data_IF_165556991935
#
_entry.id   IF_165556991935
#
_cell.length_a   1.000
_cell.length_b   1.000
_cell.length_c   1.000
_cell.angle_alpha   90.00
_cell.angle_beta   90.00
_cell.angle_gamma   90.00
#
_symmetry.space_group_name_H-M   'P 1'
#
loop_
_entity.id
_entity.type
_entity.pdbx_description
1 polymer ?
#
# COMPACT_ATOMS: atom_id res chain seq x y z
N UNK A 1 13.24 -13.26 6.89
CA UNK A 1 13.42 -11.91 7.23
C UNK A 1 12.37 -10.90 7.19
N UNK A 2 11.79 -10.68 8.22
CA UNK A 2 10.60 -9.97 8.18
C UNK A 2 10.18 -8.78 7.86
N UNK A 3 9.22 -8.08 7.29
CA UNK A 3 8.92 -7.10 6.15
C UNK A 3 9.01 -6.26 6.60
N UNK A 4 8.47 -5.73 7.91
CA UNK A 4 8.25 -5.14 8.95
C UNK A 4 10.23 -3.94 9.22
N UNK A 5 10.76 -5.08 9.47
CA UNK A 5 12.39 -4.89 9.30
C UNK A 5 12.85 -4.36 7.84
N UNK A 6 12.65 -4.45 6.71
CA UNK A 6 12.92 -3.79 5.64
C UNK A 6 11.69 -2.56 5.27
N UNK A 7 11.05 -2.39 5.73
CA UNK A 7 10.27 -0.96 5.86
C UNK A 7 11.26 0.12 6.79
N UNK A 8 11.47 -0.31 8.50
CA UNK A 8 12.11 0.34 8.99
C UNK A 8 13.42 0.85 8.71
N UNK A 9 14.24 0.42 7.52
CA UNK A 9 15.12 0.44 7.20
C UNK A 9 15.41 1.23 5.42
N UNK A 10 14.20 1.11 5.40
CA UNK A 10 13.99 2.19 4.30
C UNK A 10 13.66 3.66 4.27
N UNK A 11 12.58 3.96 6.03
CA UNK A 11 12.14 4.73 5.82
C UNK A 11 13.38 5.58 6.70
N UNK A 12 14.28 4.63 7.60
CA UNK A 12 15.33 5.38 7.97
C UNK A 12 16.32 5.71 6.95
N UNK A 13 16.50 4.69 5.74
CA UNK A 13 17.30 5.75 4.64
C UNK A 13 16.90 6.97 3.93
N UNK A 14 15.45 6.94 3.93
CA UNK A 14 14.76 7.99 3.26
C UNK A 14 15.00 9.27 4.21
N UNK A 15 15.32 9.29 5.81
CA UNK A 15 15.83 10.22 6.45
C UNK A 15 16.99 10.33 6.79
N UNK A 16 17.75 9.77 6.17
CA UNK A 16 19.76 10.06 6.11
C UNK A 16 20.00 11.62 6.21
N UNK A 17 18.94 12.49 5.77
CA UNK A 17 19.46 13.58 5.23
C UNK A 17 19.03 14.58 6.21
N UNK A 18 18.47 13.56 7.72
CA UNK A 18 18.00 14.44 8.86
C UNK A 18 19.47 14.10 10.25
N UNK A 19 20.42 13.37 9.70
CA UNK A 19 21.34 12.90 10.37
C UNK A 19 21.99 14.61 10.26
N UNK A 20 22.87 15.70 11.64
CA UNK A 20 23.49 16.31 11.54
C UNK A 20 24.78 15.96 11.93
N UNK A 21 25.35 16.59 11.50
CA UNK A 21 27.25 16.11 11.75
C UNK A 21 27.86 17.40 12.48
N UNK A 22 28.70 17.51 13.12
CA UNK A 22 29.50 18.18 13.92
C UNK A 22 28.59 19.09 14.74
N UNK A 23 29.61 20.21 14.92
CA UNK A 23 29.05 21.22 16.27
C UNK A 23 28.44 22.20 15.34
N UNK A 24 28.19 22.55 13.89
CA UNK A 24 27.72 23.53 12.91
C UNK A 24 25.91 22.54 12.63
N UNK A 25 25.94 21.52 13.06
CA UNK A 25 24.60 20.79 12.96
C UNK A 25 24.40 20.51 11.43
N UNK A 26 25.49 20.42 10.25
CA UNK A 26 24.87 20.61 9.14
C UNK A 26 24.91 18.72 8.88
N UNK A 27 23.20 19.33 7.91
CA UNK A 27 22.75 17.94 7.25
C UNK A 27 23.43 16.81 6.77
N UNK A 28 23.96 15.85 6.76
CA UNK A 28 25.24 14.97 6.34
C UNK A 28 24.56 14.60 4.98
N UNK A 29 23.76 14.86 4.20
CA UNK A 29 23.75 14.61 3.01
C UNK A 29 24.34 16.10 1.98
N UNK A 30 24.56 17.14 3.07
CA UNK A 30 24.69 18.19 2.47
C UNK A 30 26.36 18.37 2.46
N UNK A 31 26.64 18.40 4.05
CA UNK A 31 28.11 17.57 3.88
C UNK A 31 28.72 17.14 3.14
N UNK A 32 28.65 15.69 2.71
CA UNK A 32 29.18 14.83 1.96
C UNK A 32 29.39 15.66 0.52
N UNK A 33 28.65 16.62 0.01
CA UNK A 33 28.88 16.65 -1.21
C UNK A 33 30.20 17.94 -1.07
N UNK A 34 30.56 18.47 -0.34
CA UNK A 34 31.45 19.08 0.10
C UNK A 34 32.57 18.83 0.79
N UNK A 35 32.80 17.49 1.49
CA UNK A 35 33.61 16.79 2.70
C UNK A 35 34.53 16.12 2.09
N UNK A 36 35.87 16.06 1.67
CA UNK A 36 36.96 15.31 1.53
C UNK A 36 37.17 14.35 1.76
N UNK A 37 36.34 13.41 2.97
CA UNK A 37 36.52 12.84 3.55
C UNK A 37 36.62 12.28 4.89
N UNK A 38 35.99 13.37 6.26
CA UNK A 38 35.82 13.31 7.38
C UNK A 38 35.44 11.61 8.06
N UNK A 39 35.99 11.63 9.07
CA UNK A 39 35.49 10.41 9.91
C UNK A 39 33.59 10.41 10.43
N UNK A 40 33.34 11.32 10.14
CA UNK A 40 31.91 11.06 10.42
C UNK A 40 31.19 10.52 8.76
N UNK A 41 31.61 11.47 7.87
CA UNK A 41 31.24 11.09 6.50
C UNK A 41 31.52 9.34 6.15
N UNK A 42 33.00 8.83 6.65
CA UNK A 42 33.25 7.86 6.21
C UNK A 42 32.74 6.71 7.41
N UNK A 43 32.26 6.91 8.18
CA UNK A 43 31.35 5.50 9.72
C UNK A 43 29.26 6.25 8.84
N UNK A 44 29.08 7.26 7.81
CA UNK A 44 27.92 6.92 7.04
C UNK A 44 28.27 6.67 5.62
N UNK A 45 29.43 6.49 5.31
CA UNK A 45 29.56 5.72 3.66
C UNK A 45 28.59 4.41 3.43
N UNK A 46 28.56 3.48 4.14
CA UNK A 46 28.41 2.50 4.15
C UNK A 46 26.78 2.45 3.71
N UNK A 47 26.02 3.60 4.71
CA UNK A 47 24.24 3.93 4.69
C UNK A 47 24.40 4.65 3.49
N UNK A 48 25.48 5.77 3.06
CA UNK A 48 24.87 6.32 2.01
C UNK A 48 24.95 5.90 0.93
N UNK A 49 26.06 4.43 0.59
CA UNK A 49 26.03 3.52 -0.67
C UNK A 49 24.55 2.83 -0.66
N UNK A 50 23.85 2.05 0.01
CA UNK A 50 23.05 1.24 0.49
C UNK A 50 21.73 2.24 0.14
N UNK A 51 21.53 3.63 0.28
CA UNK A 51 20.22 4.71 0.21
C UNK A 51 20.37 4.88 -1.66
N UNK A 52 21.83 4.64 -1.85
CA UNK A 52 21.81 5.02 -3.28
C UNK A 52 21.43 3.94 -4.26
N UNK A 53 21.73 2.64 -3.55
CA UNK A 53 21.26 1.34 -4.47
C UNK A 53 20.23 1.42 -3.93
N UNK A 54 19.28 1.44 -3.04
CA UNK A 54 17.77 1.19 -2.99
C UNK A 54 16.91 1.95 -3.27
N UNK A 55 16.87 3.31 -2.89
CA UNK A 55 15.84 4.46 -3.61
C UNK A 55 16.61 5.05 -5.04
N UNK A 56 17.74 4.95 -5.46
CA UNK A 56 18.25 5.54 -6.73
C UNK A 56 18.38 4.61 -8.02
N UNK A 57 19.02 3.36 -7.93
CA UNK A 57 19.25 2.32 -8.52
C UNK A 57 17.73 1.64 -8.61
N UNK A 58 17.41 1.76 -10.62
CA UNK A 58 16.48 1.30 -10.92
C UNK A 58 16.86 -0.50 -11.34
N UNK A 59 16.50 -1.48 -10.57
CA UNK A 59 16.86 -2.89 -10.43
C UNK A 59 15.74 -3.50 -10.95
N UNK A 60 14.01 -3.12 -11.05
CA UNK A 60 13.23 -3.91 -10.88
C UNK A 60 12.40 -3.59 -12.78
N UNK A 61 12.40 -4.87 -13.26
CA UNK A 61 11.79 -5.13 -15.04
C UNK A 61 10.86 -3.83 -14.76
N UNK A 62 10.78 -2.96 -15.81
CA UNK A 62 9.94 -1.78 -16.03
C UNK A 62 10.31 -1.03 -15.33
N UNK A 63 11.70 -0.20 -14.67
CA UNK A 63 12.46 1.15 -14.71
C UNK A 63 12.31 1.86 -13.11
N UNK A 64 11.58 0.57 -12.29
CA UNK A 64 11.62 1.48 -11.25
C UNK A 64 12.98 1.12 -9.99
N UNK A 65 12.65 1.78 -9.16
CA UNK A 65 14.04 1.63 -8.24
C UNK A 65 13.46 0.40 -7.01
N UNK A 66 14.32 -0.29 -6.35
CA UNK A 66 14.08 -1.20 -5.40
C UNK A 66 12.84 -0.75 -4.29
N UNK A 67 13.39 0.66 -3.68
CA UNK A 67 12.25 1.13 -3.01
C UNK A 67 11.17 1.68 -3.46
N UNK A 68 11.20 1.78 -4.74
CA UNK A 68 9.64 2.27 -5.54
C UNK A 68 9.00 1.12 -5.27
N UNK A 69 9.69 -0.06 -5.86
CA UNK A 69 9.21 -1.61 -5.35
C UNK A 69 8.76 -1.94 -4.41
N UNK A 70 9.32 -1.55 -3.57
CA UNK A 70 8.59 -1.95 -1.83
C UNK A 70 8.10 -1.14 -1.17
N UNK A 71 7.69 0.15 -1.98
CA UNK A 71 6.50 1.46 -1.61
C UNK A 71 5.16 0.83 -2.64
N UNK A 72 5.49 0.38 -3.91
CA UNK A 72 4.18 -0.84 -4.43
C UNK A 72 3.76 -1.74 -3.63
N UNK A 73 4.90 -2.79 -3.46
CA UNK A 73 4.67 -3.69 -2.04
C UNK A 73 3.88 -3.26 -0.87
N UNK A 74 3.83 -1.83 -0.65
CA UNK A 74 2.80 -0.95 0.63
C UNK A 74 1.87 -1.12 0.59
N UNK A 75 1.30 -1.94 0.51
CA UNK A 75 0.35 -2.13 1.43
C UNK A 75 -0.89 -0.69 1.61
N UNK A 76 -1.99 -1.30 0.94
CA UNK A 76 -2.91 -0.30 0.94
C UNK A 76 -4.31 -0.14 2.30
N UNK A 77 -4.94 0.39 3.00
CA UNK A 77 -5.90 0.56 3.39
C UNK A 77 -6.82 0.47 2.46
N UNK A 78 -7.93 0.05 2.80
CA UNK A 78 -9.34 0.46 2.18
C UNK A 78 -10.12 1.27 1.23
N UNK A 79 -9.77 2.30 2.08
CA UNK A 79 -10.05 3.62 1.22
C UNK A 79 -9.22 4.06 0.66
N UNK A 80 -7.84 3.15 0.14
CA UNK A 80 -7.06 3.67 -1.13
C UNK A 80 -8.11 3.09 -2.27
N UNK A 81 -8.03 2.12 -2.21
CA UNK A 81 -9.11 0.95 -3.40
C UNK A 81 -10.46 1.97 -3.47
N UNK A 82 -11.29 2.04 -2.64
CA UNK A 82 -12.70 2.35 -2.31
C UNK A 82 -12.95 3.36 -1.28
N UNK A 83 -12.51 4.67 -1.54
CA UNK A 83 -12.67 6.20 -0.69
C UNK A 83 -13.94 6.38 -0.03
N UNK A 84 -15.11 5.54 -0.64
CA UNK A 84 -16.67 5.88 -0.20
C UNK A 84 -16.68 4.62 0.73
N UNK A 85 -17.30 4.81 1.66
CA UNK A 85 -17.84 3.98 2.52
C UNK A 85 -19.25 2.84 1.68
N UNK A 86 -19.68 3.28 0.91
CA UNK A 86 -20.88 3.28 0.05
C UNK A 86 -20.96 2.06 -1.20
N UNK A 87 -18.70 2.27 -1.61
CA UNK A 87 -18.85 1.45 -2.91
C UNK A 87 -19.05 0.47 -2.90
N UNK A 88 -19.40 -0.26 -2.05
CA UNK A 88 -19.45 -2.06 -1.63
C UNK A 88 -20.93 -2.26 -1.95
N UNK A 89 -22.06 -1.18 -2.52
CA UNK A 89 -23.30 -1.21 -2.31
C UNK A 89 -23.40 -1.18 -4.12
N UNK A 90 -24.16 -1.78 -4.45
CA UNK A 90 -25.02 -1.67 -6.09
C UNK A 90 -25.90 -0.94 -6.28
N UNK A 91 -26.52 -0.43 -7.03
CA UNK A 91 -27.63 0.21 -7.30
C UNK A 91 -29.00 0.15 -6.71
N UNK A 92 -28.97 -1.01 -6.28
CA UNK A 92 -30.09 -2.27 -5.51
C UNK A 92 -29.81 -1.94 -4.30
N UNK A 93 -28.80 -1.63 -3.78
CA UNK A 93 -28.52 -1.72 -2.69
C UNK A 93 -28.01 -3.04 -1.71
N UNK A 94 -27.60 -4.01 -3.00
CA UNK A 94 -27.20 -5.32 -2.36
C UNK A 94 -25.89 -5.02 -2.29
N UNK A 95 -24.86 -6.39 -1.68
CA UNK A 95 -23.14 -6.20 -1.94
C UNK A 95 -22.55 -6.76 -3.23
N UNK A 96 -21.93 -6.02 -3.42
CA UNK A 96 -21.08 -6.04 -4.61
C UNK A 96 -20.22 -7.32 -4.56
N UNK A 97 -20.33 -8.83 -5.10
CA UNK A 97 -19.24 -9.58 -4.78
C UNK A 97 -17.85 -9.65 -5.44
N UNK A 98 -17.86 -8.28 -6.31
CA UNK A 98 -16.35 -8.43 -7.02
C UNK A 98 -15.32 -7.50 -6.45
N UNK A 99 -16.04 -6.55 -5.87
CA UNK A 99 -15.97 -5.88 -4.59
C UNK A 99 -14.95 -6.13 -3.26
N UNK A 100 -16.09 -7.28 -3.14
CA UNK A 100 -15.57 -8.27 -1.67
C UNK A 100 -13.81 -9.29 -2.20
N UNK A 101 -14.43 -9.70 -3.74
CA UNK A 101 -13.22 -10.47 -3.84
C UNK A 101 -12.38 -9.80 -4.71
N UNK A 102 -12.04 -8.67 -4.62
CA UNK A 102 -10.61 -7.40 -5.04
C UNK A 102 -10.23 -7.50 -3.75
N UNK A 103 -11.20 -6.89 -2.82
CA UNK A 103 -10.47 -6.82 -1.43
C UNK A 103 -9.66 -8.27 -0.53
N UNK A 104 -10.25 -9.52 -1.44
CA UNK A 104 -9.48 -10.62 -0.63
C UNK A 104 -8.11 -11.28 -1.24
N UNK A 105 -8.18 -10.27 -2.52
CA UNK A 105 -6.70 -10.41 -3.38
C UNK A 105 -6.02 -9.60 -3.81
N UNK A 106 -6.08 -8.22 -3.18
CA UNK A 106 -5.51 -7.27 -3.04
C UNK A 106 -4.30 -7.06 -1.95
N UNK A 107 -3.35 -6.60 -2.35
CA UNK A 107 -2.43 -6.54 -0.68
C UNK A 107 -2.88 -5.21 0.06
N UNK A 108 -3.58 -5.63 1.55
CA UNK A 108 -3.88 -4.88 2.64
C UNK A 108 -2.39 -5.02 3.57
N UNK A 109 -2.89 -4.53 4.49
CA UNK A 109 -1.92 -4.13 5.96
C UNK A 109 -0.88 -5.12 5.99
N UNK A 110 -0.68 -6.47 5.91
CA UNK A 110 0.11 -7.15 6.06
C UNK A 110 0.84 -7.90 4.76
N UNK A 111 0.19 -7.42 3.75
CA UNK A 111 0.53 -8.15 2.08
C UNK A 111 0.05 -9.46 2.05
N UNK A 112 -1.25 -9.35 2.34
CA UNK A 112 -2.25 -10.62 2.23
C UNK A 112 -3.67 -9.48 1.82
N UNK A 113 -4.65 -10.65 1.80
CA UNK A 113 -5.95 -10.05 1.27
C UNK A 113 -6.76 -9.80 2.62
N UNK A 114 -7.53 -8.39 2.31
CA UNK A 114 -8.39 -8.37 3.57
C UNK A 114 -8.61 -9.15 4.42
N UNK A 115 -9.38 -9.03 5.59
CA UNK A 115 -9.55 -10.32 6.49
C UNK A 115 -11.36 -9.38 6.13
N UNK A 116 -12.22 -10.79 6.40
CA UNK A 116 -13.35 -10.57 6.67
C UNK A 116 -14.04 -9.07 7.49
N UNK A 117 -13.64 -8.82 8.39
CA UNK A 117 -13.58 -8.10 9.45
C UNK A 117 -13.50 -6.85 9.25
N UNK A 118 -12.01 -6.44 8.71
CA UNK A 118 -11.77 -5.12 7.81
C UNK A 118 -12.34 -4.94 6.90
N UNK A 119 -13.23 -5.74 5.87
CA UNK A 119 -13.84 -5.25 5.05
C UNK A 119 -15.82 -4.73 5.56
N UNK A 120 -15.66 -5.39 6.72
CA UNK A 120 -17.01 -5.22 7.38
C UNK A 120 -17.34 -4.24 7.92
N UNK A 121 -15.91 -3.81 9.09
CA UNK A 121 -15.71 -2.71 10.20
C UNK A 121 -15.87 -1.12 8.45
N UNK A 122 -14.90 -1.40 7.82
CA UNK A 122 -14.94 -0.28 6.32
C UNK A 122 -15.96 0.59 6.11
N UNK A 123 -17.05 -0.56 5.34
CA UNK A 123 -18.46 -0.39 5.16
C UNK A 123 -19.46 -0.28 5.72
N UNK A 124 -19.25 -0.33 7.06
CA UNK A 124 -20.29 -0.35 8.26
C UNK A 124 -21.46 -1.45 7.74
N UNK A 125 -20.96 -2.44 7.46
CA UNK A 125 -21.61 -3.69 7.04
C UNK A 125 -21.96 -4.44 8.49
N UNK A 126 -23.39 -4.54 9.05
CA UNK A 126 -23.35 -5.51 10.35
C UNK A 126 -23.26 -7.32 9.99
N UNK A 127 -23.35 -7.51 11.25
CA UNK A 127 -22.96 -9.52 11.24
C UNK A 127 -24.19 -9.71 10.11
N UNK A 128 -25.94 -9.42 10.44
CA UNK A 128 -26.43 -10.15 9.52
C UNK A 128 -26.66 -9.97 8.05
N UNK A 129 -26.39 -8.47 7.97
CA UNK A 129 -26.39 -8.71 6.47
C UNK A 129 -25.05 -9.13 5.72
N UNK A 130 -23.43 -9.09 6.60
CA UNK A 130 -22.99 -9.72 6.29
C UNK A 130 -22.86 -11.44 5.96
N UNK A 131 -23.55 -12.42 7.02
CA UNK A 131 -23.64 -13.51 7.38
C UNK A 131 -25.01 -13.77 5.87
N UNK A 132 -25.76 -13.03 5.23
CA UNK A 132 -26.73 -13.71 4.42
C UNK A 132 -26.03 -13.03 3.09
N UNK A 133 -25.03 -12.01 2.78
CA UNK A 133 -23.91 -11.97 2.10
C UNK A 133 -23.40 -13.47 1.07
N UNK A 134 -22.48 -13.59 2.57
CA UNK A 134 -21.69 -14.82 2.51
C UNK A 134 -22.56 -16.35 2.34
N UNK A 135 -23.73 -16.32 2.61
CA UNK A 135 -24.52 -17.18 2.57
C UNK A 135 -24.96 -17.67 1.21
N UNK A 136 -25.44 -16.47 0.43
CA UNK A 136 -25.75 -16.25 -0.80
C UNK A 136 -24.39 -16.50 -1.74
N UNK A 137 -23.40 -15.69 -1.41
CA UNK A 137 -21.80 -15.97 -2.32
C UNK A 137 -21.50 -17.57 -2.68
N UNK A 138 -21.45 -18.03 -1.74
CA UNK A 138 -21.22 -19.39 -0.99
C UNK A 138 -22.22 -20.68 -1.29
N UNK A 139 -23.06 -19.97 -2.01
CA UNK A 139 -24.13 -21.02 -2.18
C UNK A 139 -23.90 -22.05 -3.58
N UNK A 140 -24.35 -23.59 -3.02
CA UNK A 140 -23.46 -24.51 -4.07
C UNK A 140 -22.54 -24.23 -4.55
N UNK A 141 -21.62 -23.60 -3.84
CA UNK A 141 -19.70 -24.32 -4.25
C UNK A 141 -19.57 -25.46 -3.53
N UNK A 142 -18.65 -25.96 -4.29
CA UNK A 142 -18.11 -27.29 -3.15
C UNK A 142 -16.73 -27.65 -3.26
N UNK A 143 -15.87 -26.60 -4.08
CA UNK A 143 -14.83 -26.29 -3.45
C UNK A 143 -14.36 -25.54 -2.51
N UNK A 144 -12.97 -25.88 -1.78
CA UNK A 144 -12.99 -24.61 -1.01
C UNK A 144 -12.98 -23.46 -0.87
N UNK A 145 -13.70 -22.68 -0.11
CA UNK A 145 -13.75 -21.03 -0.21
C UNK A 145 -13.18 -20.63 -0.82
N UNK A 146 -11.35 -20.86 -0.17
CA UNK A 146 -10.60 -19.90 -0.24
C UNK A 146 -9.69 -20.11 -1.88
N UNK A 147 -10.07 -21.41 -1.83
CA UNK A 147 -9.29 -21.41 -3.66
C UNK A 147 -10.86 -20.81 -4.95
N UNK A 148 -11.86 -20.75 -4.08
CA UNK A 148 -12.83 -20.34 -5.02
C UNK A 148 -13.29 -18.43 -5.07
N UNK A 149 -12.59 -18.13 -3.84
CA UNK A 149 -12.16 -16.66 -3.79
C UNK A 149 -10.94 -16.32 -4.47
N UNK A 150 -9.68 -17.08 -4.68
CA UNK A 150 -8.50 -16.62 -5.39
C UNK A 150 -8.95 -17.08 -7.03
N UNK A 151 -10.00 -17.71 -7.31
CA UNK A 151 -10.18 -18.34 -8.33
C UNK A 151 -11.18 -17.15 -9.51
N UNK A 152 -12.28 -16.26 -8.14
CA UNK A 152 -13.15 -15.03 -8.73
C UNK A 152 -12.28 -13.85 -8.58
N UNK A 153 -10.43 -13.90 -8.06
CA UNK A 153 -10.11 -12.95 -7.56
C UNK A 153 -9.64 -11.71 -9.11
N UNK A 154 -9.36 -13.22 -9.70
CA UNK A 154 -8.31 -12.37 -11.40
C UNK A 154 -9.66 -11.75 -12.13
N UNK A 155 -10.48 -12.29 -11.86
CA UNK A 155 -11.73 -11.37 -12.34
C UNK A 155 -11.67 -10.11 -12.17
N UNK A 156 -12.48 -10.13 -10.78
CA UNK A 156 -12.44 -8.76 -10.09
C UNK A 156 -11.33 -8.05 -9.90
N UNK A 157 -9.86 -8.29 -10.22
CA UNK A 157 -9.30 -7.38 -10.02
C UNK A 157 -8.87 -6.64 -11.48
N UNK A 158 -9.45 -7.23 -12.53
CA UNK A 158 -9.40 -7.35 -13.75
C UNK A 158 -10.59 -5.46 -14.50
N UNK A 159 -11.90 -6.54 -14.06
CA UNK A 159 -12.95 -5.71 -13.82
C UNK A 159 -12.59 -4.46 -12.98
N UNK A 160 -12.30 -4.15 -11.98
CA UNK A 160 -11.47 -2.62 -10.96
C UNK A 160 -10.68 -1.79 -12.20
N UNK A 161 -9.39 -2.62 -12.75
CA UNK A 161 -8.93 -1.96 -13.39
C UNK A 161 -9.82 -1.48 -15.00
N UNK A 162 -10.62 -1.87 -15.52
CA UNK A 162 -11.41 -1.37 -16.67
C UNK A 162 -11.58 0.14 -15.87
N UNK A 163 -13.01 -0.12 -14.57
CA UNK A 163 -13.52 0.88 -14.35
C UNK A 163 -12.64 1.99 -13.71
N UNK A 164 -11.43 2.06 -12.93
CA UNK A 164 -10.83 3.05 -12.78
C UNK A 164 -9.24 3.32 -13.23
N UNK A 165 -9.31 2.55 -14.35
CA UNK A 165 -7.90 2.65 -15.07
C UNK A 165 -6.62 1.89 -14.17
N UNK A 166 -5.58 1.64 -15.21
CA UNK A 166 -4.40 1.91 -14.44
C UNK A 166 -3.88 2.75 -13.17
N UNK A 167 -3.86 2.61 -12.17
CA UNK A 167 -3.58 3.19 -10.70
C UNK A 167 -3.66 4.82 -11.63
N UNK A 168 -4.74 5.37 -10.97
CA UNK A 168 -4.80 7.04 -10.96
C UNK A 168 -4.28 6.49 -9.18
N UNK A 169 -3.96 7.18 -8.83
CA UNK A 169 -3.42 8.35 -6.98
C UNK A 169 -4.59 8.86 -7.32
N UNK A 170 -5.49 8.73 -6.66
CA UNK A 170 -7.05 9.69 -6.79
C UNK A 170 -6.22 10.88 -5.76
N UNK A 171 -6.35 11.81 -6.55
CA UNK A 171 -5.71 13.44 -5.79
C UNK A 171 -7.25 13.36 -4.77
N UNK A 172 -6.82 13.26 -3.49
CA UNK A 172 -7.40 13.89 -2.34
C UNK A 172 -7.91 15.06 -2.87
N UNK A 173 -8.95 15.64 -3.37
CA UNK A 173 -9.98 16.65 -3.07
C UNK A 173 -9.98 16.97 -1.35
N UNK A 174 -9.05 17.98 -1.21
CA UNK A 174 -9.09 18.85 0.27
C UNK A 174 -10.27 19.76 0.01
N UNK A 175 -11.32 19.80 0.57
CA UNK A 175 -12.57 20.72 0.99
C UNK A 175 -11.49 21.78 1.39
N UNK A 176 -11.00 23.14 0.76
CA UNK A 176 -10.75 24.35 1.14
C UNK A 176 -12.15 24.54 1.87
N UNK A 177 -12.08 25.01 3.23
CA UNK A 177 -12.92 25.67 3.90
C UNK A 177 -12.20 27.18 3.86
N UNK A 178 -13.13 27.73 2.85
CA UNK A 178 -13.46 29.21 2.23
C UNK A 178 -14.15 29.98 3.92
N UNK A 179 -12.50 30.72 3.77
CA UNK A 179 -12.76 31.84 4.80
C UNK A 179 -13.29 32.86 4.06
N UNK A 180 -14.54 33.24 4.62
CA UNK A 180 -14.78 34.96 4.15
C UNK A 180 -14.05 35.90 4.76
#
# INVERSE_FOLDING_TARGET
>A
MDTLYKRRAITFLKNLHRIKLGPSREPLMQHVKTCSGCRDCLMYRPLIKKREILLNATEVAAGISVAQAEELRAVHPIHYFYPNGDEIRLSNGDLDPDVYFYLKNVDGYDGRGFTDQQIWDYFNINKSEAQKFKSKLFDGIKEPKEDYINGQGLKAINKYKEQHGGHFATKIKYHSKSNK
#
